data_IF_192641269111
#
_entry.id   IF_192641269111
#
_cell.length_a   1.000
_cell.length_b   1.000
_cell.length_c   1.000
_cell.angle_alpha   90.00
_cell.angle_beta   90.00
_cell.angle_gamma   90.00
#
_symmetry.space_group_name_H-M   'P 1'
#
loop_
_entity.id
_entity.type
_entity.pdbx_description
1 polymer ?
#
# COMPACT_ATOMS: atom_id res chain seq x y z
N UNK A 1 10.13 -0.30 4.66
CA UNK A 1 9.16 -0.44 5.79
C UNK A 1 7.83 0.08 5.15
N UNK A 2 6.51 -0.44 5.25
CA UNK A 2 5.48 0.38 5.06
C UNK A 2 4.99 0.63 6.29
N UNK A 3 4.14 1.29 6.18
CA UNK A 3 3.14 1.81 7.40
C UNK A 3 1.97 2.48 7.10
N UNK A 4 1.10 1.83 7.83
CA UNK A 4 -0.97 1.88 7.61
C UNK A 4 -1.05 2.72 8.77
N UNK A 5 -2.43 3.05 9.00
CA UNK A 5 -2.98 3.60 9.69
C UNK A 5 -3.43 2.69 10.94
N UNK A 6 -3.04 3.34 12.14
CA UNK A 6 -4.26 2.33 13.63
C UNK A 6 -5.26 1.85 13.24
N UNK A 7 -5.02 0.97 13.14
CA UNK A 7 -6.21 -0.21 13.30
C UNK A 7 -6.79 -0.10 14.66
N UNK A 8 -8.10 0.25 15.10
CA UNK A 8 -8.72 1.12 16.20
C UNK A 8 -8.90 -0.18 17.21
N UNK A 9 -9.30 -1.52 16.27
CA UNK A 9 -9.97 -2.42 17.17
C UNK A 9 -11.38 -2.24 17.65
N UNK A 10 -12.14 -1.21 17.81
CA UNK A 10 -13.44 -0.94 18.53
C UNK A 10 -12.94 0.28 19.62
N UNK A 11 -11.67 0.23 19.86
CA UNK A 11 -11.15 1.61 20.51
C UNK A 11 -11.50 3.09 20.11
N UNK A 12 -11.61 4.13 20.88
CA UNK A 12 -11.49 5.50 20.96
C UNK A 12 -10.01 5.47 20.41
N UNK A 13 -10.27 6.69 19.36
CA UNK A 13 -9.00 7.78 18.63
C UNK A 13 -8.58 8.00 20.06
N UNK A 14 -7.30 8.07 20.67
CA UNK A 14 -6.16 9.14 21.46
C UNK A 14 -6.09 10.02 20.99
N UNK A 15 -6.19 11.31 21.43
CA UNK A 15 -6.18 12.87 20.23
C UNK A 15 -4.34 13.05 20.47
N UNK A 16 -4.11 13.13 18.92
CA UNK A 16 -3.05 13.38 18.69
C UNK A 16 -2.08 11.81 18.73
N UNK A 17 -2.42 10.75 18.85
CA UNK A 17 -1.75 9.69 18.04
C UNK A 17 -2.27 9.15 16.98
N UNK A 18 -1.33 8.78 16.07
CA UNK A 18 -1.69 8.06 14.87
C UNK A 18 -0.36 7.67 14.57
N UNK A 19 -0.39 6.52 13.33
CA UNK A 19 0.98 6.08 12.73
C UNK A 19 1.88 6.81 11.58
N UNK A 20 1.65 8.13 11.71
CA UNK A 20 2.11 9.25 11.16
C UNK A 20 3.83 9.58 12.60
N UNK A 21 3.08 9.41 13.68
CA UNK A 21 4.44 10.04 14.45
C UNK A 21 5.13 8.94 15.01
N UNK A 22 4.92 7.70 14.17
CA UNK A 22 5.49 6.36 14.32
C UNK A 22 6.48 6.41 13.13
N UNK A 23 6.11 6.87 11.76
CA UNK A 23 6.56 7.00 10.68
C UNK A 23 7.60 7.72 10.74
N UNK A 24 7.56 8.79 11.29
CA UNK A 24 8.45 9.84 11.69
C UNK A 24 9.48 9.67 12.38
N UNK A 25 8.95 9.14 13.12
CA UNK A 25 10.46 8.85 14.36
C UNK A 25 11.44 7.37 13.45
N UNK A 26 10.89 7.06 12.45
CA UNK A 26 11.21 5.63 11.86
C UNK A 26 12.32 6.06 10.56
N UNK A 27 11.46 7.06 9.60
CA UNK A 27 11.95 7.92 8.83
C UNK A 27 13.70 8.78 9.50
N UNK A 28 13.71 8.94 10.70
CA UNK A 28 14.66 9.78 11.35
C UNK A 28 16.18 8.87 10.99
N UNK A 29 15.63 7.63 11.48
CA UNK A 29 16.77 6.03 11.26
C UNK A 29 17.26 5.73 10.35
N UNK A 30 15.99 5.03 9.57
CA UNK A 30 15.87 4.66 8.52
C UNK A 30 15.53 5.13 6.65
N UNK A 31 15.24 6.97 7.12
CA UNK A 31 15.77 7.53 6.23
C UNK A 31 14.24 6.93 4.59
N UNK A 32 14.74 6.74 3.74
CA UNK A 32 14.15 6.57 2.30
C UNK A 32 13.37 5.02 2.69
N UNK A 33 14.16 3.85 3.40
CA UNK A 33 13.84 2.69 4.09
C UNK A 33 12.47 2.40 4.45
N UNK A 34 11.85 3.56 4.91
CA UNK A 34 10.60 3.58 5.24
C UNK A 34 9.29 4.35 4.02
N UNK A 35 8.31 3.88 4.63
CA UNK A 35 7.23 4.97 3.63
C UNK A 35 6.03 4.59 4.35
N UNK A 36 4.72 5.65 4.11
CA UNK A 36 3.46 5.72 4.89
C UNK A 36 2.82 6.22 4.11
N UNK A 37 1.46 5.25 3.84
CA UNK A 37 0.04 6.04 3.74
C UNK A 37 -0.85 5.79 4.43
N UNK A 38 -1.70 5.84 5.17
CA UNK A 38 -2.88 5.85 5.65
C UNK A 38 -3.66 4.90 5.58
N UNK A 39 -3.62 4.79 4.26
CA UNK A 39 -5.20 3.98 3.44
C UNK A 39 -4.06 3.07 3.37
N UNK A 40 -4.88 1.43 3.27
CA UNK A 40 -4.66 0.17 3.01
C UNK A 40 -4.95 -0.54 1.66
N UNK A 41 -6.00 0.44 1.14
CA UNK A 41 -6.25 0.43 -0.77
C UNK A 41 -5.54 0.84 -1.29
N UNK A 42 -4.79 2.36 -0.93
CA UNK A 42 -4.05 2.97 -1.62
C UNK A 42 -2.34 1.89 -1.61
N UNK A 43 -2.15 1.16 -0.67
CA UNK A 43 -1.05 0.34 -1.00
C UNK A 43 -1.12 -0.55 -1.81
N UNK A 44 -2.39 -1.32 -2.75
CA UNK A 44 -2.07 -2.03 -3.29
C UNK A 44 -1.68 -1.74 -4.93
N UNK A 45 -2.17 -0.36 -5.45
CA UNK A 45 -1.41 0.36 -6.56
C UNK A 45 0.20 0.35 -6.14
N UNK A 46 0.53 0.87 -5.28
CA UNK A 46 1.84 1.21 -5.00
C UNK A 46 2.50 -0.05 -5.11
N UNK A 47 2.41 -0.91 -4.64
CA UNK A 47 3.09 -2.33 -4.61
C UNK A 47 3.22 -2.68 -5.32
N UNK A 48 2.45 -2.39 -6.60
CA UNK A 48 3.00 -3.27 -8.00
C UNK A 48 4.03 -2.22 -9.03
N UNK A 49 3.96 -1.07 -8.44
CA UNK A 49 4.82 -0.45 -8.84
C UNK A 49 6.37 -0.43 -8.14
N UNK A 50 6.49 -1.17 -6.80
CA UNK A 50 7.67 -1.09 -6.15
C UNK A 50 8.18 -2.47 -5.83
N UNK A 51 7.62 -3.20 -5.90
CA UNK A 51 7.68 -4.49 -5.69
C UNK A 51 8.59 -5.25 -7.26
N UNK A 52 9.13 -6.25 -6.98
CA UNK A 52 9.93 -6.71 -8.18
C UNK A 52 10.26 -8.41 -8.25
N UNK A 53 10.64 -9.03 -8.88
CA UNK A 53 10.19 -10.39 -9.12
C UNK A 53 11.68 -11.02 -8.28
N UNK A 54 11.12 -12.10 -7.24
CA UNK A 54 12.31 -12.39 -6.20
C UNK A 54 12.00 -12.01 -4.49
N UNK A 55 10.61 -10.88 -4.87
CA UNK A 55 10.94 -9.84 -3.65
C UNK A 55 9.94 -10.49 -2.95
N UNK A 56 10.15 -10.71 -1.55
CA UNK A 56 9.23 -11.27 -0.36
C UNK A 56 8.33 -10.01 -0.07
N UNK A 57 6.95 -10.12 -0.47
CA UNK A 57 6.36 -9.46 0.66
C UNK A 57 5.86 -9.72 1.67
N UNK A 58 5.73 -9.31 3.25
CA UNK A 58 5.45 -9.64 4.59
C UNK A 58 4.33 -8.23 5.17
N UNK A 59 2.67 -9.03 5.47
CA UNK A 59 2.50 -7.95 6.07
C UNK A 59 2.11 -8.32 7.27
N UNK A 60 2.14 -7.71 8.51
CA UNK A 60 2.23 -7.77 10.00
C UNK A 60 1.43 -6.97 10.42
N UNK A 61 0.51 -7.64 11.27
CA UNK A 61 -0.80 -6.97 12.42
C UNK A 61 -1.77 -8.24 12.61
N UNK A 62 -2.46 -7.76 13.64
CA UNK A 62 -3.81 -9.00 13.45
C UNK A 62 -5.02 -7.83 13.03
N UNK A 63 -5.03 -6.67 13.11
CA UNK A 63 -6.12 -6.23 12.29
C UNK A 63 -6.15 -6.19 10.92
N UNK A 64 -6.72 -5.01 9.82
CA UNK A 64 -7.25 -5.70 8.59
C UNK A 64 -6.19 -5.72 7.64
N UNK A 65 -4.81 -5.12 7.97
CA UNK A 65 -3.65 -5.46 6.98
C UNK A 65 -3.35 -7.04 6.52
N UNK A 66 -3.66 -7.26 7.72
CA UNK A 66 -3.80 -9.22 6.83
C UNK A 66 -4.69 -9.68 6.07
N UNK A 67 -5.74 -8.49 5.28
CA UNK A 67 -6.03 -8.40 3.92
C UNK A 67 -5.28 -8.34 2.61
N UNK A 68 -4.46 -6.84 3.04
CA UNK A 68 -3.87 -6.30 2.24
C UNK A 68 -2.88 -7.38 1.12
N UNK A 69 -2.49 -8.55 1.69
CA UNK A 69 -1.64 -9.49 0.45
C UNK A 69 -2.48 -10.45 -0.16
N UNK A 70 -3.97 -10.32 0.77
CA UNK A 70 -5.06 -11.07 -0.48
C UNK A 70 -5.11 -10.01 -1.60
N UNK A 71 -5.65 -8.71 -1.14
CA UNK A 71 -6.07 -7.33 -2.15
C UNK A 71 -5.01 -7.82 -3.18
N UNK A 72 -3.92 -7.33 -2.84
CA UNK A 72 -2.40 -7.56 -3.62
C UNK A 72 -2.62 -8.82 -4.72
N UNK A 73 -2.56 -9.82 -4.27
CA UNK A 73 -3.04 -11.03 -5.17
C UNK A 73 -3.94 -11.23 -5.90
N UNK A 74 -5.23 -10.70 -5.59
CA UNK A 74 -6.47 -10.51 -6.19
C UNK A 74 -6.62 -9.41 -7.40
N UNK A 75 -5.20 -8.06 -7.30
CA UNK A 75 -5.74 -6.77 -7.57
C UNK A 75 -5.27 -6.68 -9.16
N UNK A 76 -5.97 -6.29 -9.78
CA UNK A 76 -5.87 -6.24 -11.63
C UNK A 76 -5.74 -5.01 -11.75
N UNK A 77 -5.18 -4.17 -12.80
CA UNK A 77 -5.21 -2.99 -12.91
C UNK A 77 -6.33 -2.58 -14.06
N UNK A 78 -6.55 -1.53 -14.03
CA UNK A 78 -8.36 -1.34 -14.82
C UNK A 78 -7.55 -1.55 -16.28
N UNK A 79 -7.97 -2.49 -16.81
CA UNK A 79 -7.94 -2.74 -18.28
C UNK A 79 -8.27 -1.10 -18.80
N UNK A 80 -7.53 -0.48 -20.19
CA UNK A 80 -7.54 0.50 -20.61
C UNK A 80 -8.04 -0.68 -21.84
N UNK A 81 -8.98 -0.12 -22.10
CA UNK A 81 -9.41 -0.69 -23.72
C UNK A 81 -9.03 0.46 -24.29
N UNK A 82 -7.69 -0.18 -25.24
CA UNK A 82 -7.29 0.46 -26.29
C UNK A 82 -8.24 0.14 -27.50
N UNK A 83 -9.38 1.23 -27.71
CA UNK A 83 -9.61 1.40 -28.82
C UNK A 83 -9.44 2.73 -29.35
N UNK A 84 -8.20 2.35 -30.37
CA UNK A 84 -8.30 2.96 -31.61
C UNK A 84 -7.63 2.12 -32.58
N UNK A 85 -8.40 0.83 -32.74
CA UNK A 85 -9.24 1.31 -34.50
C UNK A 85 -8.12 1.69 -35.31
N UNK A 86 -7.88 0.94 -36.25
CA UNK A 86 -7.25 0.87 -37.58
C UNK A 86 -7.66 2.42 -38.30
N UNK A 87 -6.22 2.89 -38.80
CA UNK A 87 -5.92 3.83 -39.60
C UNK A 87 -4.62 3.07 -40.71
N UNK A 88 -4.81 2.73 -41.63
CA UNK A 88 -4.15 3.26 -42.35
C UNK A 88 -2.94 1.77 -42.63
N UNK A 89 -3.46 0.96 -43.80
CA UNK A 89 -2.48 0.05 -44.94
C UNK A 89 -2.23 1.67 -45.84
N UNK A 90 -1.29 1.23 -45.80
CA UNK A 90 -0.63 2.12 -47.51
C UNK A 90 0.99 1.79 -47.56
#
# INVERSE_FOLDING_TARGET
ILVTEIYSAGEDPIPGIGSEGLYKKMRDRWEDRVDYEPRRDRWVERLNGMLKSGDLLLTLGAGDITRLGKDFLQWQPLSVSAHASDAVSA
#
